data_IF_443533795230
#
_entry.id   IF_443533795230
#
_cell.length_a   1.000
_cell.length_b   1.000
_cell.length_c   1.000
_cell.angle_alpha   90.00
_cell.angle_beta   90.00
_cell.angle_gamma   90.00
#
_symmetry.space_group_name_H-M   'P 1'
#
loop_
_entity.id
_entity.type
_entity.pdbx_description
1 polymer ?
#
# COMPACT_ATOMS: atom_id res chain seq x y z
N UNK A 1 19.42 -9.84 -40.27
CA UNK A 1 21.08 -9.55 -40.12
C UNK A 1 20.89 -11.54 -40.52
N UNK A 2 21.56 -11.70 -41.32
CA UNK A 2 22.03 -13.56 -41.61
C UNK A 2 23.09 -13.80 -41.40
N UNK A 3 23.59 -14.48 -40.54
CA UNK A 3 25.04 -15.21 -40.14
C UNK A 3 25.77 -16.01 -41.38
N UNK A 4 26.81 -15.95 -42.18
CA UNK A 4 26.98 -16.79 -42.91
C UNK A 4 28.32 -17.59 -42.72
N UNK A 5 27.71 -18.81 -42.86
CA UNK A 5 28.77 -20.38 -42.73
C UNK A 5 29.36 -20.59 -43.65
N UNK A 6 30.92 -20.12 -43.69
CA UNK A 6 31.54 -20.76 -44.74
C UNK A 6 32.68 -21.92 -44.41
N UNK A 7 32.26 -23.19 -45.30
CA UNK A 7 32.94 -24.25 -44.59
C UNK A 7 33.94 -24.53 -45.88
N UNK A 8 35.04 -25.26 -45.96
CA UNK A 8 36.39 -25.39 -46.52
C UNK A 8 36.28 -25.46 -47.45
N UNK A 9 36.53 -25.27 -48.86
CA UNK A 9 36.24 -25.93 -50.46
C UNK A 9 37.83 -26.91 -50.51
N UNK A 10 37.36 -27.53 -50.68
CA UNK A 10 37.98 -29.00 -51.46
C UNK A 10 37.56 -29.28 -52.82
N UNK A 11 38.31 -29.22 -53.99
CA UNK A 11 38.35 -29.86 -54.86
C UNK A 11 36.85 -29.88 -55.97
N UNK A 12 37.28 -29.45 -57.20
CA UNK A 12 36.75 -29.51 -58.52
C UNK A 12 35.20 -29.89 -58.77
N UNK A 13 34.13 -29.95 -58.41
CA UNK A 13 32.78 -30.16 -58.71
C UNK A 13 32.09 -29.09 -58.45
N UNK A 14 30.95 -29.00 -58.80
CA UNK A 14 30.31 -27.81 -58.81
C UNK A 14 29.70 -27.72 -57.39
N UNK A 15 29.98 -27.06 -56.80
CA UNK A 15 29.46 -26.58 -55.16
C UNK A 15 28.25 -26.00 -55.21
N UNK A 16 27.17 -26.46 -55.38
CA UNK A 16 25.99 -26.02 -54.81
C UNK A 16 26.25 -25.02 -53.85
N UNK A 17 26.02 -23.86 -53.67
CA UNK A 17 26.30 -22.93 -52.77
C UNK A 17 24.75 -23.02 -51.86
N UNK A 18 25.08 -23.71 -50.96
CA UNK A 18 23.81 -23.81 -50.11
C UNK A 18 23.48 -22.95 -48.86
N UNK A 19 22.68 -21.96 -49.59
CA UNK A 19 22.65 -20.70 -48.72
C UNK A 19 21.85 -21.26 -47.24
N UNK A 20 22.51 -21.55 -46.42
CA UNK A 20 21.90 -22.00 -45.04
C UNK A 20 22.03 -20.29 -44.42
N UNK A 21 21.09 -19.33 -45.20
CA UNK A 21 20.60 -18.42 -44.22
C UNK A 21 19.17 -19.00 -43.22
N UNK A 22 19.78 -18.77 -41.66
CA UNK A 22 18.71 -19.05 -40.90
C UNK A 22 17.80 -17.81 -40.73
N UNK A 23 16.75 -17.93 -41.12
CA UNK A 23 15.80 -16.47 -41.03
C UNK A 23 14.84 -16.83 -39.58
N UNK A 24 16.06 -16.33 -38.93
CA UNK A 24 15.26 -15.67 -37.49
C UNK A 24 14.08 -14.73 -37.05
N UNK A 25 13.69 -14.28 -38.15
CA UNK A 25 12.45 -13.30 -38.09
C UNK A 25 11.49 -14.51 -37.15
N UNK A 26 10.95 -15.48 -37.42
CA UNK A 26 9.73 -16.45 -36.99
C UNK A 26 10.03 -16.43 -35.47
N UNK A 27 11.25 -16.95 -35.32
CA UNK A 27 11.83 -17.38 -34.23
C UNK A 27 12.20 -16.31 -33.15
N UNK A 28 12.59 -14.89 -33.41
CA UNK A 28 12.28 -13.07 -32.71
C UNK A 28 10.60 -13.29 -32.62
N UNK A 29 9.51 -13.51 -33.33
CA UNK A 29 8.51 -12.79 -33.38
C UNK A 29 7.52 -14.12 -31.41
N UNK A 30 7.88 -14.67 -31.96
CA UNK A 30 7.18 -16.27 -31.04
C UNK A 30 8.00 -15.46 -29.51
N UNK A 31 9.08 -15.27 -29.47
CA UNK A 31 10.45 -14.59 -28.16
C UNK A 31 8.96 -13.23 -27.77
N UNK A 32 9.16 -12.92 -28.74
CA UNK A 32 8.40 -10.87 -28.70
C UNK A 32 6.74 -11.63 -27.73
N UNK A 33 6.20 -12.46 -28.48
CA UNK A 33 4.80 -12.79 -28.32
C UNK A 33 4.85 -13.42 -26.75
N UNK A 34 5.44 -14.35 -26.43
CA UNK A 34 5.72 -15.30 -25.24
C UNK A 34 6.37 -14.13 -24.13
N UNK A 35 6.74 -13.16 -24.61
CA UNK A 35 7.53 -12.44 -23.54
C UNK A 35 6.04 -11.26 -22.84
N UNK A 36 5.50 -10.95 -24.06
CA UNK A 36 4.61 -10.43 -24.12
C UNK A 36 3.07 -11.17 -22.95
N UNK A 37 2.73 -12.28 -23.43
CA UNK A 37 2.06 -12.59 -22.40
C UNK A 37 2.59 -13.51 -21.18
N UNK A 38 4.26 -13.18 -20.84
CA UNK A 38 4.81 -13.60 -19.78
C UNK A 38 4.74 -12.45 -19.30
N UNK A 39 4.62 -11.11 -19.07
CA UNK A 39 4.55 -9.37 -18.94
C UNK A 39 2.91 -8.77 -18.56
N UNK A 40 1.86 -9.86 -19.29
CA UNK A 40 0.31 -9.88 -18.90
C UNK A 40 0.36 -10.54 -17.81
N UNK A 41 0.35 -11.96 -18.24
CA UNK A 41 -0.09 -13.07 -17.64
C UNK A 41 0.75 -12.99 -16.17
N UNK A 42 1.97 -12.50 -15.96
CA UNK A 42 2.38 -12.16 -14.37
C UNK A 42 1.66 -11.69 -13.61
N UNK A 43 1.55 -12.66 -12.46
CA UNK A 43 0.29 -11.64 -11.71
C UNK A 43 1.21 -10.61 -10.58
N UNK A 44 0.62 -9.45 -10.16
CA UNK A 44 1.08 -8.78 -9.65
C UNK A 44 0.65 -9.30 -8.29
N UNK A 45 1.94 -10.41 -7.89
CA UNK A 45 1.78 -10.69 -6.26
C UNK A 45 1.58 -9.61 -5.49
N UNK A 46 0.15 -9.46 -5.03
CA UNK A 46 -0.29 -8.98 -3.84
C UNK A 46 0.47 -9.41 -2.68
N UNK A 47 1.60 -9.37 -2.71
CA UNK A 47 2.30 -9.74 -0.86
C UNK A 47 0.94 -9.52 0.10
N UNK A 48 -0.05 -10.38 0.22
CA UNK A 48 -0.82 -10.19 1.62
C UNK A 48 -0.05 -10.92 2.84
N UNK A 49 0.39 -9.80 3.62
CA UNK A 49 1.33 -10.66 4.60
C UNK A 49 0.44 -10.88 5.35
N UNK A 50 0.11 -12.23 5.35
CA UNK A 50 -1.10 -13.03 6.80
C UNK A 50 -0.79 -12.18 7.90
N UNK A 51 -0.58 -11.29 8.25
CA UNK A 51 0.10 -11.03 9.84
C UNK A 51 -1.06 -12.15 10.75
N UNK A 52 -0.10 -13.21 11.24
CA UNK A 52 -0.99 -13.83 12.40
C UNK A 52 -0.82 -13.00 13.59
N UNK A 53 -1.82 -12.09 13.98
CA UNK A 53 -2.12 -11.64 15.38
C UNK A 53 -2.64 -13.01 16.21
N UNK A 54 -1.93 -13.33 17.11
CA UNK A 54 -2.36 -14.01 18.09
C UNK A 54 -3.33 -13.77 18.74
N UNK A 55 -4.61 -14.37 18.67
CA UNK A 55 -5.86 -14.49 18.96
C UNK A 55 -5.97 -13.67 20.35
N UNK A 56 -6.53 -12.55 20.37
CA UNK A 56 -6.57 -11.35 21.47
C UNK A 56 -7.57 -12.19 22.57
N UNK A 57 -7.46 -12.22 23.81
CA UNK A 57 -8.07 -12.59 24.88
C UNK A 57 -9.54 -11.83 24.88
N UNK A 58 -10.60 -12.46 24.71
CA UNK A 58 -12.39 -12.35 24.16
C UNK A 58 -12.01 -11.49 25.78
N UNK A 59 -13.29 -10.07 25.24
CA UNK A 59 -13.14 -9.59 26.50
C UNK A 59 -14.20 -9.72 27.41
N UNK A 60 -13.80 -10.03 28.74
CA UNK A 60 -14.48 -10.80 29.60
C UNK A 60 -16.16 -10.73 29.67
N UNK A 61 -16.96 -11.17 29.85
CA UNK A 61 -18.36 -11.53 29.44
C UNK A 61 -19.12 -9.88 30.23
N UNK A 62 -19.59 -9.06 29.12
CA UNK A 62 -20.60 -8.23 29.75
C UNK A 62 -20.01 -6.76 29.84
N UNK A 63 -18.38 -6.41 29.22
CA UNK A 63 -18.61 -5.30 28.67
C UNK A 63 -18.31 -4.97 27.01
N UNK A 64 -19.85 -4.20 26.57
CA UNK A 64 -19.62 -4.03 25.43
C UNK A 64 -18.38 -3.29 25.14
N UNK A 65 -17.64 -3.83 23.74
CA UNK A 65 -16.88 -2.85 23.23
C UNK A 65 -17.26 -1.72 22.77
N UNK A 66 -16.30 -0.49 23.58
CA UNK A 66 -16.72 0.76 23.66
C UNK A 66 -16.03 1.31 22.02
N UNK A 67 -17.03 1.88 21.43
CA UNK A 67 -16.71 2.21 19.77
C UNK A 67 -15.05 3.40 19.69
N UNK A 68 -14.27 2.80 19.31
CA UNK A 68 -13.16 3.47 19.40
C UNK A 68 -13.29 4.94 18.22
N UNK A 69 -12.89 5.92 19.52
CA UNK A 69 -12.89 7.25 18.84
C UNK A 69 -11.89 7.23 17.48
N UNK A 70 -12.25 8.02 16.56
CA UNK A 70 -11.65 8.36 15.21
C UNK A 70 -11.89 9.71 14.73
N UNK A 71 -10.26 10.24 14.82
CA UNK A 71 -9.90 11.20 14.34
C UNK A 71 -9.38 11.12 12.14
N UNK A 72 -10.23 12.06 11.51
CA UNK A 72 -9.50 11.95 10.23
C UNK A 72 -9.17 13.13 9.74
N UNK A 73 -7.99 12.94 8.87
CA UNK A 73 -7.48 14.00 8.42
C UNK A 73 -7.60 14.11 6.98
N UNK A 74 -7.97 15.19 6.59
CA UNK A 74 -8.13 15.52 5.71
C UNK A 74 -7.18 16.06 4.49
N UNK A 75 -7.22 16.19 3.24
CA UNK A 75 -6.24 16.75 1.88
C UNK A 75 -5.94 18.05 2.24
N UNK A 76 -7.05 19.14 2.57
CA UNK A 76 -7.32 20.23 3.01
C UNK A 76 -7.05 20.86 4.27
N UNK A 77 -6.59 19.92 5.16
CA UNK A 77 -6.23 19.99 6.65
C UNK A 77 -7.17 20.26 7.42
N UNK A 78 -8.50 19.98 7.02
CA UNK A 78 -9.59 19.70 8.11
C UNK A 78 -9.47 18.23 8.96
N UNK A 79 -9.84 19.03 9.93
CA UNK A 79 -9.73 17.45 10.83
C UNK A 79 -11.42 17.19 11.62
N UNK A 80 -11.61 15.93 11.22
CA UNK A 80 -13.13 15.30 11.75
C UNK A 80 -13.18 14.40 12.80
N UNK A 81 -13.70 14.40 13.65
CA UNK A 81 -13.83 13.58 14.98
C UNK A 81 -15.27 12.96 15.20
N UNK A 82 -15.50 11.67 14.71
CA UNK A 82 -16.71 11.20 14.71
C UNK A 82 -17.40 11.02 13.73
N UNK A 83 -17.41 12.19 12.57
CA UNK A 83 -17.73 12.60 11.47
C UNK A 83 -18.29 14.42 11.56
N UNK A 84 -18.20 14.52 12.88
CA UNK A 84 -18.22 16.30 13.02
C UNK A 84 -16.69 16.72 12.77
N UNK A 85 -16.69 18.18 12.12
CA UNK A 85 -15.32 18.73 11.80
C UNK A 85 -14.74 19.39 13.08
N UNK A 86 -13.51 19.23 13.05
CA UNK A 86 -12.89 19.84 14.57
C UNK A 86 -11.92 21.06 14.25
N UNK A 87 -11.12 21.45 15.12
CA UNK A 87 -10.31 22.44 14.67
C UNK A 87 -8.93 21.86 15.92
N UNK A 88 -7.84 21.61 15.66
CA UNK A 88 -6.31 21.60 16.10
C UNK A 88 -6.70 22.15 17.73
N UNK A 89 -7.12 23.14 17.91
CA UNK A 89 -7.34 24.05 19.46
C UNK A 89 -8.03 23.01 20.03
N UNK A 90 -9.11 22.62 19.63
CA UNK A 90 -10.43 22.16 20.46
C UNK A 90 -10.16 20.33 20.35
N UNK A 91 -9.15 20.12 19.56
CA UNK A 91 -9.46 18.63 19.71
C UNK A 91 -9.23 17.68 20.33
N UNK A 92 -8.45 17.89 21.58
CA UNK A 92 -8.68 17.67 23.11
C UNK A 92 -9.45 17.42 23.54
N UNK A 93 -10.49 18.78 23.41
CA UNK A 93 -11.69 18.65 24.60
C UNK A 93 -12.83 17.91 23.70
N UNK A 94 -12.51 18.04 22.58
CA UNK A 94 -13.73 17.37 21.65
C UNK A 94 -13.01 15.34 22.03
N UNK A 95 -12.51 15.45 21.52
CA UNK A 95 -12.03 14.06 21.96
C UNK A 95 -12.81 13.16 23.30
N UNK A 96 -12.12 14.14 24.60
CA UNK A 96 -12.58 14.04 25.88
C UNK A 96 -13.99 13.84 25.91
N UNK A 97 -14.80 14.92 25.21
CA UNK A 97 -16.36 15.02 24.81
C UNK A 97 -16.97 13.61 24.01
N UNK A 98 -16.21 13.36 23.00
CA UNK A 98 -16.59 11.87 22.58
C UNK A 98 -16.75 10.68 23.68
N UNK A 99 -15.77 10.56 23.91
CA UNK A 99 -15.05 9.49 24.73
C UNK A 99 -16.04 9.26 26.08
N UNK A 100 -16.50 10.51 26.44
CA UNK A 100 -17.75 10.52 27.71
C UNK A 100 -16.88 10.16 29.50
N UNK A 101 -15.62 10.64 29.48
CA UNK A 101 -14.44 9.77 30.24
C UNK A 101 -14.26 10.74 31.09
N UNK A 102 -14.71 12.00 30.91
CA UNK A 102 -14.32 13.34 31.75
C UNK A 102 -12.54 13.56 31.81
N UNK A 103 -12.09 13.54 32.82
CA UNK A 103 -10.62 13.10 33.32
C UNK A 103 -9.71 12.09 33.07
N UNK A 104 -10.44 10.72 33.00
CA UNK A 104 -9.85 9.24 32.13
C UNK A 104 -9.63 9.87 30.46
N UNK A 105 -10.53 10.25 29.99
CA UNK A 105 -10.60 10.14 28.64
C UNK A 105 -8.99 10.47 27.88
N UNK A 106 -7.65 10.61 28.28
CA UNK A 106 -6.15 10.62 28.39
C UNK A 106 -5.94 9.25 28.61
N UNK A 107 -6.38 8.07 29.12
CA UNK A 107 -6.38 6.79 28.79
C UNK A 107 -6.65 6.09 28.06
N UNK A 108 -7.94 6.43 27.17
CA UNK A 108 -8.58 6.02 25.96
C UNK A 108 -7.56 6.33 25.32
N UNK A 109 -7.89 4.79 23.80
CA UNK A 109 -7.12 5.10 22.55
C UNK A 109 -8.07 5.72 21.50
N UNK A 110 -7.07 6.79 20.83
CA UNK A 110 -7.73 7.59 19.80
C UNK A 110 -7.23 6.91 18.57
N UNK A 111 -7.49 7.13 17.49
CA UNK A 111 -7.29 6.72 16.43
C UNK A 111 -7.17 7.65 15.82
N UNK A 112 -6.14 7.44 14.64
CA UNK A 112 -5.98 8.58 13.47
C UNK A 112 -5.80 7.95 12.28
N UNK A 113 -6.50 8.20 11.45
CA UNK A 113 -7.17 7.97 9.71
C UNK A 113 -6.42 8.99 8.91
N UNK A 114 -5.88 8.92 7.85
CA UNK A 114 -5.44 10.30 6.59
C UNK A 114 -5.72 9.80 5.68
N UNK A 115 -6.65 11.03 4.39
CA UNK A 115 -6.49 10.86 3.21
C UNK A 115 -5.14 10.34 2.77
N UNK A 116 -4.82 9.81 1.54
CA UNK A 116 -3.37 9.48 1.28
C UNK A 116 -3.05 10.53 0.77
N UNK A 117 -3.42 11.62 0.18
CA UNK A 117 -2.98 12.88 -0.29
C UNK A 117 -2.77 13.64 0.65
N UNK A 118 -2.89 13.33 1.98
CA UNK A 118 -2.68 14.38 3.41
C UNK A 118 -1.09 14.50 3.43
N UNK A 119 -0.71 15.44 3.28
CA UNK A 119 1.06 16.30 3.91
C UNK A 119 1.60 15.42 5.01
N UNK A 120 2.41 14.49 4.90
CA UNK A 120 3.10 14.52 6.29
C UNK A 120 3.36 15.13 7.52
N UNK A 121 3.80 16.37 6.92
CA UNK A 121 3.94 17.47 8.49
C UNK A 121 2.55 17.85 8.82
N UNK A 122 1.29 17.54 8.15
CA UNK A 122 -0.08 17.81 8.46
C UNK A 122 -0.69 16.82 9.52
N UNK A 123 0.30 15.36 8.89
CA UNK A 123 -0.56 14.17 9.42
C UNK A 123 0.13 14.03 11.03
N UNK A 124 1.25 14.61 11.10
CA UNK A 124 2.45 14.45 12.31
C UNK A 124 1.85 15.99 13.77
N UNK A 125 1.74 16.79 12.89
CA UNK A 125 1.34 17.86 13.47
C UNK A 125 -0.13 17.80 14.35
N UNK A 126 -0.89 16.93 13.69
CA UNK A 126 -2.11 16.28 14.45
C UNK A 126 -1.87 14.98 16.18
N UNK A 127 -1.03 14.17 15.35
CA UNK A 127 -0.10 13.48 15.94
C UNK A 127 0.43 14.19 17.58
N UNK A 128 1.08 14.95 17.25
CA UNK A 128 2.25 15.74 18.22
C UNK A 128 1.17 16.73 19.33
N UNK A 129 -0.22 17.17 18.32
CA UNK A 129 -0.90 18.10 19.24
C UNK A 129 -1.93 16.94 19.96
N UNK A 130 -2.01 15.77 19.41
CA UNK A 130 -2.77 14.71 20.44
C UNK A 130 -1.81 14.59 21.52
N UNK A 131 -0.53 14.16 21.14
CA UNK A 131 0.84 13.28 22.32
C UNK A 131 0.88 14.98 23.40
N UNK A 132 0.88 15.69 22.91
CA UNK A 132 0.80 16.93 23.61
C UNK A 132 -0.11 17.75 25.01
N UNK A 133 -0.99 17.30 24.22
CA UNK A 133 -2.86 17.02 25.16
C UNK A 133 -3.00 16.10 25.98
N UNK A 134 -1.63 15.32 26.21
CA UNK A 134 -1.44 14.13 26.99
C UNK A 134 -2.45 12.42 26.35
N UNK A 135 -2.63 12.46 25.46
CA UNK A 135 -3.11 11.05 24.88
C UNK A 135 -1.96 10.76 24.54
N UNK A 136 -1.64 9.53 25.33
CA UNK A 136 -0.29 8.84 25.11
C UNK A 136 -0.48 6.97 24.02
N UNK A 137 -2.04 6.90 24.36
CA UNK A 137 -2.23 5.66 23.33
C UNK A 137 -3.17 6.04 22.30
N UNK A 138 -2.43 6.36 21.13
CA UNK A 138 -2.26 7.14 19.68
C UNK A 138 -2.44 5.81 18.95
N UNK A 139 -3.23 5.45 17.63
CA UNK A 139 -3.04 4.44 17.06
C UNK A 139 -3.18 4.64 15.80
N UNK A 140 -3.09 3.96 14.97
CA UNK A 140 -2.87 4.58 13.02
C UNK A 140 -4.16 3.60 12.09
N UNK A 141 -4.61 4.05 12.01
CA UNK A 141 -5.25 3.12 10.80
C UNK A 141 -4.98 3.74 9.51
N UNK A 142 -4.52 2.60 8.80
CA UNK A 142 -4.57 2.58 7.18
C UNK A 142 -5.41 2.00 6.39
N UNK A 143 -6.38 2.61 7.02
CA UNK A 143 -7.85 2.31 5.72
C UNK A 143 -8.11 3.50 4.92
N UNK A 144 -8.21 2.85 3.40
CA UNK A 144 -8.53 3.58 2.43
C UNK A 144 -9.89 4.16 2.56
N UNK A 145 -10.25 5.12 2.65
CA UNK A 145 -11.28 6.10 2.86
C UNK A 145 -12.46 5.84 1.39
N UNK A 146 -12.92 4.94 1.72
CA UNK A 146 -14.38 5.47 0.42
C UNK A 146 -15.13 6.38 0.03
#
# INVERSE_FOLDING_TARGET
>A
MGAKVSGPAAGGGATIDQNADINVTPFVDIMLVLLIIFMVAAPIATVSMKLDLPPGEPPPDGVEPKEPVYVSVQEDGRLFLAGRETRMATLAADVCAATGQGAACHDERVFIRAQPEVRYDRFMAVMNGLKASGFDKVGLLNEEME
#
